data_IF_560677141665
#
_entry.id   IF_560677141665
#
_cell.length_a   1.000
_cell.length_b   1.000
_cell.length_c   1.000
_cell.angle_alpha   90.00
_cell.angle_beta   90.00
_cell.angle_gamma   90.00
#
_symmetry.space_group_name_H-M   'P 1'
#
loop_
_entity.id
_entity.type
_entity.pdbx_description
1 polymer ?
#
# COMPACT_ATOMS: atom_id res chain seq x y z
N UNK A 1 28.31 3.88 4.28
CA UNK A 1 27.09 5.00 3.80
C UNK A 1 27.00 4.50 2.19
N UNK A 2 27.71 3.43 1.77
CA UNK A 2 27.55 2.82 0.50
C UNK A 2 26.37 2.00 0.50
N UNK A 3 26.59 1.14 1.85
CA UNK A 3 25.88 -0.20 1.71
C UNK A 3 24.41 -0.34 1.56
N UNK A 4 23.70 0.68 2.58
CA UNK A 4 22.43 0.60 2.22
C UNK A 4 21.99 1.09 0.69
N UNK A 5 23.00 1.98 0.05
CA UNK A 5 21.88 2.04 -1.08
C UNK A 5 22.06 0.69 -2.14
N UNK A 6 23.80 0.16 -1.83
CA UNK A 6 23.25 -1.18 -2.66
C UNK A 6 22.78 -2.39 -2.20
N UNK A 7 21.89 -2.09 -0.81
CA UNK A 7 21.06 -3.52 -0.18
C UNK A 7 19.45 -3.14 -0.74
N UNK A 8 19.14 -1.86 -0.85
CA UNK A 8 17.73 -1.22 -1.53
C UNK A 8 17.18 -1.89 -3.18
N UNK A 9 18.80 -1.41 -3.65
CA UNK A 9 18.51 -1.54 -4.95
C UNK A 9 19.06 -3.11 -5.53
N UNK A 10 19.58 -3.93 -4.64
CA UNK A 10 19.81 -5.34 -4.74
C UNK A 10 18.39 -5.92 -4.50
N UNK A 11 17.89 -5.61 -3.22
CA UNK A 11 16.43 -6.03 -3.27
C UNK A 11 15.36 -5.75 -4.09
N UNK A 12 15.14 -4.75 -4.86
CA UNK A 12 14.63 -4.45 -6.40
C UNK A 12 14.73 -5.29 -7.51
N UNK A 13 16.59 -5.46 -7.42
CA UNK A 13 16.99 -6.34 -8.56
C UNK A 13 16.25 -8.19 -8.28
N UNK A 14 16.67 -8.58 -7.42
CA UNK A 14 15.63 -9.96 -6.89
C UNK A 14 14.34 -10.18 -7.27
N UNK A 15 13.53 -8.83 -6.83
CA UNK A 15 12.62 -9.18 -7.05
C UNK A 15 11.63 -8.37 -8.85
N UNK A 16 12.85 -8.18 -9.23
CA UNK A 16 12.80 -8.12 -11.28
C UNK A 16 12.94 -8.96 -11.56
N UNK A 17 14.41 -9.45 -11.03
CA UNK A 17 14.49 -11.01 -11.45
C UNK A 17 13.30 -12.17 -11.13
N UNK A 18 13.03 -12.10 -10.22
CA UNK A 18 11.53 -13.53 -10.02
C UNK A 18 10.21 -13.02 -11.07
N UNK A 19 9.72 -11.81 -10.75
CA UNK A 19 8.96 -11.29 -11.57
C UNK A 19 8.94 -11.80 -13.12
N UNK A 20 10.21 -11.72 -13.52
CA UNK A 20 10.22 -12.13 -14.74
C UNK A 20 10.30 -13.55 -15.15
N UNK A 21 11.19 -14.38 -14.09
CA UNK A 21 11.13 -15.66 -14.09
C UNK A 21 9.81 -16.25 -14.29
N UNK A 22 8.50 -15.39 -13.23
CA UNK A 22 7.24 -15.80 -12.82
C UNK A 22 6.86 -16.05 -14.25
N UNK A 23 6.81 -14.82 -15.08
CA UNK A 23 6.26 -14.15 -16.36
C UNK A 23 6.48 -15.75 -17.36
N UNK A 24 7.80 -16.01 -17.28
CA UNK A 24 8.12 -17.24 -17.91
C UNK A 24 7.50 -18.45 -17.96
N UNK A 25 6.75 -18.90 -16.83
CA UNK A 25 6.30 -20.38 -16.42
C UNK A 25 4.78 -20.32 -15.87
N UNK A 26 4.60 -18.75 -15.42
CA UNK A 26 3.46 -18.94 -15.26
C UNK A 26 2.43 -18.06 -16.46
N UNK A 27 1.30 -18.29 -16.78
CA UNK A 27 0.28 -17.04 -17.48
C UNK A 27 -0.51 -16.73 -16.51
N UNK A 28 -0.52 -16.95 -15.35
CA UNK A 28 -1.62 -16.31 -13.82
C UNK A 28 -1.44 -15.14 -14.30
N UNK A 29 -1.73 -14.07 -13.08
CA UNK A 29 -1.51 -13.05 -12.61
C UNK A 29 -0.55 -13.08 -11.33
N UNK A 30 0.64 -12.24 -11.53
CA UNK A 30 1.55 -12.21 -10.39
C UNK A 30 1.16 -10.81 -9.60
N UNK A 31 1.35 -10.81 -8.26
CA UNK A 31 1.13 -9.76 -7.50
C UNK A 31 2.59 -9.55 -6.60
N UNK A 32 2.64 -8.49 -6.71
CA UNK A 32 4.35 -8.50 -5.97
C UNK A 32 3.69 -7.58 -4.50
N UNK A 33 3.94 -8.18 -3.37
CA UNK A 33 3.56 -7.22 -1.56
C UNK A 33 4.59 -7.21 -0.82
N UNK A 34 4.77 -5.53 -0.88
CA UNK A 34 5.79 -5.12 -0.16
C UNK A 34 4.93 -5.27 1.26
N UNK A 35 5.89 -5.99 2.45
CA UNK A 35 5.25 -6.01 4.24
C UNK A 35 6.33 -5.66 4.84
N UNK A 36 6.85 -4.75 5.18
CA UNK A 36 5.73 -3.49 5.35
C UNK A 36 7.15 -2.17 4.42
N UNK A 37 6.71 -1.11 4.29
CA UNK A 37 7.86 -0.16 3.56
C UNK A 37 8.25 1.03 4.57
N UNK A 38 7.10 0.98 5.71
CA UNK A 38 8.18 1.72 6.98
C UNK A 38 9.09 0.96 7.62
N UNK A 39 9.12 0.09 7.51
CA UNK A 39 10.29 -0.63 8.08
C UNK A 39 11.47 -0.51 7.00
N UNK A 40 11.14 -0.41 5.64
CA UNK A 40 12.20 0.26 4.82
C UNK A 40 12.70 1.49 5.00
N UNK A 41 11.94 2.31 5.61
CA UNK A 41 12.22 3.60 5.71
C UNK A 41 12.91 3.93 6.86
N UNK A 42 12.15 3.43 7.76
CA UNK A 42 13.65 2.99 9.22
C UNK A 42 14.66 3.16 9.00
N UNK A 43 14.83 1.63 8.81
CA UNK A 43 15.86 0.94 8.51
C UNK A 43 16.91 2.07 7.66
N UNK A 44 16.43 3.10 6.86
CA UNK A 44 17.01 3.74 6.09
C UNK A 44 17.73 4.96 6.48
N UNK A 45 17.14 5.19 7.09
CA UNK A 45 17.23 6.70 8.37
C UNK A 45 18.24 7.18 8.79
N UNK A 46 18.82 8.19 8.25
CA UNK A 46 20.32 8.44 8.23
C UNK A 46 20.92 8.29 6.66
N UNK A 47 20.98 7.08 5.94
CA UNK A 47 21.17 7.44 4.44
C UNK A 47 20.13 8.21 3.86
N UNK A 48 20.18 9.72 2.97
CA UNK A 48 19.01 10.17 1.94
C UNK A 48 17.75 9.12 1.93
N UNK A 49 16.87 9.39 2.49
CA UNK A 49 15.42 9.12 2.17
C UNK A 49 14.63 8.92 0.87
N UNK A 50 15.74 9.43 0.00
CA UNK A 50 15.35 9.39 -1.61
C UNK A 50 15.43 7.61 -2.13
N UNK A 51 16.20 7.12 -1.71
CA UNK A 51 16.31 5.70 -2.02
C UNK A 51 15.28 4.52 -1.99
N UNK A 52 14.32 5.03 -0.47
CA UNK A 52 13.09 4.28 -0.25
C UNK A 52 12.02 4.87 -1.31
N UNK A 53 11.79 5.94 -1.79
CA UNK A 53 11.46 6.50 -2.62
C UNK A 53 11.30 5.91 -4.02
N UNK A 54 12.59 6.10 -4.74
CA UNK A 54 13.49 5.23 -5.56
C UNK A 54 12.85 4.18 -5.63
N UNK A 55 13.20 3.32 -4.54
CA UNK A 55 12.60 1.44 -4.63
C UNK A 55 10.83 1.41 -4.92
N UNK A 56 10.35 2.50 -4.52
CA UNK A 56 8.77 2.71 -4.82
C UNK A 56 8.56 3.25 -6.11
N UNK A 57 9.27 4.26 -6.87
CA UNK A 57 8.78 4.46 -7.93
C UNK A 57 9.06 2.73 -8.99
N UNK A 58 10.43 2.02 -8.78
CA UNK A 58 10.82 1.30 -9.53
C UNK A 58 9.55 0.36 -9.88
N UNK A 59 9.57 -0.41 -8.02
CA UNK A 59 8.43 -0.74 -8.09
C UNK A 59 6.98 -0.50 -8.57
N UNK A 60 6.51 0.80 -8.55
CA UNK A 60 5.69 0.96 -9.41
C UNK A 60 5.84 0.85 -11.51
N UNK A 61 7.07 1.54 -11.69
CA UNK A 61 7.18 1.00 -13.05
C UNK A 61 7.07 -0.26 -13.53
N UNK A 62 8.16 -0.99 -12.45
CA UNK A 62 8.05 -2.80 -12.65
C UNK A 62 6.59 -3.17 -12.81
N UNK A 63 5.65 -2.75 -12.00
CA UNK A 63 3.93 -3.37 -12.27
C UNK A 63 3.47 -3.25 -13.27
N UNK A 64 3.55 -2.07 -13.69
CA UNK A 64 3.13 -1.26 -14.55
C UNK A 64 3.47 -2.01 -16.35
N UNK A 65 4.85 -1.88 -16.55
CA UNK A 65 5.73 -2.71 -17.51
C UNK A 65 5.22 -4.59 -17.70
N UNK A 66 5.54 -4.83 -16.14
CA UNK A 66 5.26 -6.51 -16.11
C UNK A 66 3.93 -6.58 -16.16
N UNK A 67 2.66 -6.40 -16.38
CA UNK A 67 1.02 -6.47 -15.65
C UNK A 67 1.26 -7.06 -14.99
N UNK A 68 1.64 -6.68 -13.82
CA UNK A 68 1.33 -7.32 -12.14
C UNK A 68 1.11 -6.35 -11.60
N UNK A 69 0.37 -6.54 -10.33
CA UNK A 69 -0.17 -5.58 -9.08
C UNK A 69 1.16 -5.89 -8.14
N UNK A 70 0.60 -4.32 -7.82
CA UNK A 70 1.59 -4.08 -6.59
C UNK A 70 0.74 -3.84 -5.50
N UNK A 71 0.97 -4.39 -4.61
CA UNK A 71 0.03 -4.49 -2.62
C UNK A 71 1.18 -3.69 -1.82
N UNK A 72 1.37 -2.46 -1.45
CA UNK A 72 2.37 -2.12 -0.32
C UNK A 72 1.34 -1.87 0.75
N UNK A 73 1.75 -2.43 2.08
CA UNK A 73 1.39 -2.15 3.75
C UNK A 73 2.59 -0.93 4.26
N UNK A 74 1.64 0.17 4.36
CA UNK A 74 2.68 1.26 5.48
C UNK A 74 2.25 1.42 7.13
N UNK A 75 2.65 1.78 7.53
CA UNK A 75 2.21 1.72 9.20
C UNK A 75 1.90 3.52 9.48
N UNK A 76 1.16 3.99 9.31
CA UNK A 76 0.93 5.51 9.31
C UNK A 76 1.28 5.97 10.52
N UNK A 77 1.25 5.35 11.58
CA UNK A 77 1.75 6.03 13.09
C UNK A 77 2.92 5.96 13.45
N UNK A 78 3.72 5.60 13.21
CA UNK A 78 5.37 5.83 12.84
C UNK A 78 5.89 7.24 12.92
N UNK A 79 4.68 8.30 11.74
CA UNK A 79 4.48 9.52 11.55
C UNK A 79 4.01 10.58 12.35
N UNK A 80 3.81 9.84 12.94
CA UNK A 80 2.67 10.45 14.42
C UNK A 80 3.35 12.64 14.56
N UNK A 81 5.01 12.12 14.93
CA UNK A 81 4.78 13.24 14.91
C UNK A 81 5.79 14.76 13.76
N UNK A 82 5.31 13.65 12.83
CA UNK A 82 5.65 14.24 11.49
C UNK A 82 4.09 15.13 10.60
N UNK A 83 4.20 16.21 10.58
CA UNK A 83 3.55 16.99 9.69
C UNK A 83 3.62 16.50 8.20
N UNK A 84 2.47 15.73 7.72
CA UNK A 84 2.15 15.03 6.23
C UNK A 84 3.91 14.81 6.38
N UNK A 85 3.83 13.04 6.25
CA UNK A 85 5.28 12.87 5.46
C UNK A 85 5.48 12.89 3.89
N UNK A 86 6.28 13.19 3.22
CA UNK A 86 5.88 13.17 1.47
C UNK A 86 6.54 12.03 1.20
N UNK A 87 6.63 11.42 1.83
CA UNK A 87 6.82 9.55 1.56
C UNK A 87 5.44 8.89 1.70
N UNK A 88 4.81 9.21 2.56
CA UNK A 88 3.50 8.81 2.78
C UNK A 88 2.43 9.52 1.44
N UNK A 89 2.56 10.78 1.10
CA UNK A 89 2.32 11.32 0.34
C UNK A 89 2.32 10.78 -1.25
N UNK A 90 3.74 10.42 -0.85
CA UNK A 90 4.08 9.91 -2.66
C UNK A 90 3.54 8.49 -2.85
N UNK A 91 3.38 7.74 -2.20
CA UNK A 91 2.92 6.27 -1.96
C UNK A 91 1.12 6.66 -2.43
N UNK A 92 0.09 7.73 -1.76
CA UNK A 92 -0.94 7.54 -1.94
C UNK A 92 -0.93 8.44 -3.19
N UNK A 93 0.00 9.12 -3.62
CA UNK A 93 -0.23 9.65 -5.24
C UNK A 93 -0.08 8.62 -6.43
N UNK A 94 0.76 7.54 -6.02
CA UNK A 94 0.97 6.70 -6.85
C UNK A 94 0.07 5.68 -6.95
N UNK A 95 -0.83 5.03 -5.86
CA UNK A 95 -1.57 4.33 -5.69
C UNK A 95 -3.26 4.62 -6.38
N UNK A 96 -3.56 3.40 -7.00
CA UNK A 96 -4.89 2.93 -7.60
C UNK A 96 -6.11 3.06 -6.67
N UNK A 97 -5.40 2.15 -5.90
CA UNK A 97 -6.70 2.07 -4.25
C UNK A 97 -5.80 2.20 -3.38
N UNK A 98 -6.40 3.16 -2.52
CA UNK A 98 -5.86 3.32 -1.22
C UNK A 98 -6.85 2.97 0.02
N UNK A 99 -6.13 2.14 0.69
CA UNK A 99 -7.57 1.06 1.88
C UNK A 99 -6.32 1.92 3.47
N UNK A 100 -7.29 2.33 4.38
CA UNK A 100 -6.81 2.59 5.29
C UNK A 100 -7.59 2.28 6.35
N UNK A 101 -6.90 1.65 7.65
CA UNK A 101 -7.60 0.69 8.75
C UNK A 101 -7.15 1.72 10.17
N UNK A 102 -8.08 2.29 10.65
CA UNK A 102 -8.06 3.12 11.79
C UNK A 102 -8.81 2.45 12.79
N UNK A 103 -8.52 2.77 14.01
CA UNK A 103 -9.59 2.50 14.91
C UNK A 103 -10.40 3.80 15.18
N UNK A 104 -11.75 3.11 15.87
CA UNK A 104 -12.91 3.99 16.02
C UNK A 104 -12.43 5.67 16.81
N UNK A 105 -12.60 6.67 16.35
CA UNK A 105 -12.53 8.51 16.72
C UNK A 105 -13.13 8.21 17.99
N UNK A 106 -14.17 7.19 18.38
CA UNK A 106 -15.04 6.94 19.63
C UNK A 106 -14.36 6.39 20.30
N UNK A 107 -13.78 5.88 20.27
CA UNK A 107 -12.31 4.81 21.12
C UNK A 107 -12.99 3.48 20.86
N UNK A 108 -12.95 2.73 22.09
CA UNK A 108 -13.23 0.97 21.96
C UNK A 108 -14.70 0.41 22.26
N UNK A 109 -15.42 -0.20 21.19
CA UNK A 109 -16.60 -0.32 21.46
C UNK A 109 -16.74 -2.42 21.44
N UNK A 110 -17.67 -3.06 21.85
CA UNK A 110 -17.28 -4.40 22.15
C UNK A 110 -17.36 -5.11 20.48
N UNK A 111 -18.44 -4.43 19.26
CA UNK A 111 -19.49 -4.91 18.23
C UNK A 111 -18.35 -4.21 17.43
N UNK A 112 -17.78 -3.45 17.51
CA UNK A 112 -16.94 -2.66 16.06
C UNK A 112 -15.29 -1.91 16.84
N UNK A 113 -14.47 -2.79 15.90
CA UNK A 113 -12.73 -3.04 16.33
C UNK A 113 -12.41 -1.39 16.03
N UNK A 114 -12.73 -1.49 14.73
CA UNK A 114 -12.37 0.13 13.92
C UNK A 114 -13.11 0.49 12.48
N UNK A 115 -12.41 1.07 11.76
CA UNK A 115 -13.24 1.78 10.52
C UNK A 115 -12.10 1.48 9.55
N UNK A 116 -12.70 1.23 8.10
CA UNK A 116 -12.46 0.45 6.88
C UNK A 116 -12.45 1.63 6.09
N UNK A 117 -11.38 2.69 5.57
CA UNK A 117 -11.69 3.51 4.29
C UNK A 117 -11.29 3.20 3.12
N UNK A 118 -11.74 2.90 1.87
CA UNK A 118 -11.58 2.63 0.83
C UNK A 118 -11.21 4.07 -0.49
N UNK A 119 -10.38 4.22 -0.86
CA UNK A 119 -10.46 5.29 -1.82
C UNK A 119 -9.54 4.76 -3.25
N UNK A 120 -10.75 4.30 -4.03
CA UNK A 120 -10.61 4.03 -5.41
C UNK A 120 -10.70 5.25 -6.27
N UNK A 121 -9.39 5.47 -6.95
CA UNK A 121 -9.37 6.54 -7.72
C UNK A 121 -9.98 6.00 -9.09
N UNK A 122 -9.90 5.50 -9.32
CA UNK A 122 -10.76 4.80 -10.47
C UNK A 122 -9.30 4.83 -11.85
N UNK A 123 -8.90 3.53 -12.06
CA UNK A 123 -8.00 3.07 -13.31
C UNK A 123 -8.62 4.36 -15.01
N UNK A 124 -7.92 5.13 -15.61
CA UNK A 124 -8.79 6.26 -16.38
C UNK A 124 -8.49 5.00 -17.74
N UNK A 125 -8.80 3.99 -17.63
CA UNK A 125 -8.67 3.20 -18.87
C UNK A 125 -9.76 3.05 -20.09
N UNK A 126 -10.48 3.91 -20.43
CA UNK A 126 -11.52 4.15 -21.29
C UNK A 126 -12.00 5.77 -21.32
N UNK A 127 -12.16 5.89 -22.43
CA UNK A 127 -12.29 7.04 -22.88
C UNK A 127 -13.50 7.69 -23.30
N UNK A 128 -14.63 7.38 -22.16
CA UNK A 128 -16.28 7.93 -21.64
C UNK A 128 -16.38 7.61 -19.87
N UNK A 129 -16.50 8.93 -19.60
CA UNK A 129 -16.99 9.23 -18.57
C UNK A 129 -16.25 9.32 -17.34
N UNK A 130 -16.36 10.43 -16.46
CA UNK A 130 -15.68 10.96 -15.40
C UNK A 130 -15.49 9.70 -14.57
N UNK A 131 -14.17 9.54 -14.33
CA UNK A 131 -13.12 8.48 -13.42
C UNK A 131 -13.51 9.51 -12.13
N UNK A 132 -14.76 9.07 -11.38
CA UNK A 132 -15.06 10.18 -9.94
C UNK A 132 -13.96 9.19 -8.54
N UNK A 133 -13.46 9.50 -8.24
CA UNK A 133 -12.90 9.13 -7.13
C UNK A 133 -14.00 8.47 -6.03
N UNK A 134 -14.15 6.87 -6.13
CA UNK A 134 -14.89 6.65 -4.88
C UNK A 134 -14.43 6.17 -3.59
N UNK A 135 -15.38 7.25 -2.67
CA UNK A 135 -14.68 7.10 -1.38
C UNK A 135 -15.81 5.96 -0.92
N UNK A 136 -15.70 4.89 0.18
CA UNK A 136 -16.20 3.96 0.56
C UNK A 136 -15.72 3.70 2.26
N UNK A 137 -17.04 3.51 2.91
CA UNK A 137 -16.19 3.66 4.79
C UNK A 137 -17.30 2.45 5.11
N UNK A 138 -16.46 1.35 5.85
CA UNK A 138 -16.95 0.22 6.44
C UNK A 138 -16.84 0.34 8.16
N UNK A 139 -16.69 -0.17 8.80
CA UNK A 139 -16.50 -0.38 9.68
C UNK A 139 -16.32 -2.38 10.17
N UNK A 140 -15.49 -2.57 10.64
CA UNK A 140 -14.97 -3.72 10.74
C UNK A 140 -14.97 -4.36 12.63
N UNK A 141 -15.34 -5.48 12.68
CA UNK A 141 -15.01 -6.68 13.82
C UNK A 141 -14.13 -7.80 13.18
N UNK A 142 -13.58 -7.63 14.55
CA UNK A 142 -12.38 -8.66 14.44
C UNK A 142 -12.91 -9.67 15.20
N UNK A 143 -13.04 -11.44 14.59
CA UNK A 143 -13.21 -12.52 14.77
C UNK A 143 -12.47 -13.23 15.14
N UNK A 144 -12.48 -14.65 16.15
CA UNK A 144 -11.29 -15.58 16.03
C UNK A 144 -10.87 -16.44 14.88
N UNK A 145 -12.12 -16.38 13.63
CA UNK A 145 -11.91 -16.94 12.32
C UNK A 145 -11.79 -15.83 11.28
N UNK A 146 -11.91 -14.79 11.62
CA UNK A 146 -12.07 -14.04 10.29
C UNK A 146 -12.29 -12.19 10.86
N UNK A 147 -12.65 -11.88 9.79
CA UNK A 147 -13.30 -10.33 9.99
C UNK A 147 -14.56 -9.98 9.49
N UNK A 148 -15.33 -9.57 9.73
CA UNK A 148 -16.60 -8.53 9.77
C UNK A 148 -16.46 -7.44 8.92
N UNK A 149 -17.29 -6.81 8.03
CA UNK A 149 -17.35 -5.62 7.83
C UNK A 149 -18.76 -5.01 7.14
N UNK A 150 -19.03 -4.14 7.43
CA UNK A 150 -20.48 -3.63 7.57
C UNK A 150 -20.64 -2.00 6.90
N UNK A 151 -21.55 -1.56 6.73
CA UNK A 151 -21.27 0.01 6.67
C UNK A 151 -22.02 0.73 7.98
N UNK A 152 -21.58 1.84 7.97
CA UNK A 152 -22.13 2.31 9.60
C UNK A 152 -23.32 2.74 9.29
N UNK A 153 -23.59 2.06 10.82
CA UNK A 153 -25.14 2.14 10.90
C UNK A 153 -26.26 1.47 11.10
N UNK A 154 -25.38 0.16 9.99
CA UNK A 154 -26.42 -1.12 9.88
C UNK A 154 -25.81 -1.77 11.15
N UNK A 155 -26.63 -2.56 11.94
CA UNK A 155 -26.43 -3.83 12.80
C UNK A 155 -26.00 -4.80 12.07
N UNK A 156 -25.49 -5.77 12.37
CA UNK A 156 -25.67 -7.19 11.66
C UNK A 156 -26.12 -7.95 12.98
#
# INVERSE_FOLDING_TARGET
>A
MEDNVSAVAKLFREIQETVRKLQSVTSGNITVMVDDMSLLEIATTGSNSDHVLDFLHYCHTLSSESNCSLVILNHEDIYASMERPAFLLQMVCLADVVIKAEPLSSGLANDVHGQLTVLNKGISNSGRGSSRNKLQNFQFRIKENGIDYFYPGCRS
#
